data_IF_781781657103
#
_entry.id   IF_781781657103
#
_cell.length_a   1.000
_cell.length_b   1.000
_cell.length_c   1.000
_cell.angle_alpha   90.00
_cell.angle_beta   90.00
_cell.angle_gamma   90.00
#
_symmetry.space_group_name_H-M   'P 1'
#
loop_
_entity.id
_entity.type
_entity.pdbx_description
1 polymer ?
#
# COMPACT_ATOMS: atom_id res chain seq x y z
N UNK A 1 -13.15 5.30 8.67
CA UNK A 1 -12.69 4.96 7.61
C UNK A 1 -11.59 6.83 6.83
N UNK A 2 -10.43 6.46 7.43
CA UNK A 2 -9.88 8.47 6.42
C UNK A 2 -9.45 7.73 5.38
N UNK A 3 -10.01 8.88 4.21
CA UNK A 3 -9.61 8.78 2.59
C UNK A 3 -8.20 8.77 2.07
N UNK A 4 -7.68 7.77 1.62
CA UNK A 4 -6.33 7.76 1.30
C UNK A 4 -6.09 8.86 0.19
N UNK A 5 -5.00 9.90 0.41
CA UNK A 5 -4.89 10.83 -0.40
C UNK A 5 -3.90 10.52 -1.75
N UNK A 6 -3.53 9.49 -1.75
CA UNK A 6 -2.77 9.18 -2.53
C UNK A 6 -1.37 9.69 -3.10
N UNK A 7 -0.65 10.70 -2.30
CA UNK A 7 0.15 11.05 -2.31
C UNK A 7 1.75 10.26 -2.84
N UNK A 8 2.15 9.48 -2.51
CA UNK A 8 3.29 8.70 -2.64
C UNK A 8 3.18 7.78 -4.03
N UNK A 9 2.34 7.54 -4.25
CA UNK A 9 1.67 6.81 -5.49
C UNK A 9 2.11 7.76 -6.78
N UNK A 10 1.49 9.23 -6.35
CA UNK A 10 2.02 10.50 -7.04
C UNK A 10 2.91 10.60 -7.59
N UNK A 11 3.51 10.78 -6.20
CA UNK A 11 5.51 10.94 -6.43
C UNK A 11 6.19 10.23 -7.43
N UNK A 12 5.67 8.68 -6.72
CA UNK A 12 6.35 7.69 -7.54
C UNK A 12 6.51 7.47 -8.91
N UNK A 13 4.68 7.83 -9.05
CA UNK A 13 4.35 8.01 -10.56
C UNK A 13 5.24 8.97 -11.39
N UNK A 14 5.41 10.26 -10.82
CA UNK A 14 6.11 11.24 -11.30
C UNK A 14 7.76 10.97 -11.33
N UNK A 15 8.32 9.83 -10.75
CA UNK A 15 9.65 9.20 -10.47
C UNK A 15 9.42 8.32 -11.79
N UNK A 16 8.52 7.95 -12.44
CA UNK A 16 8.75 7.29 -13.55
C UNK A 16 8.33 5.58 -13.13
N UNK A 17 7.89 5.48 -11.68
CA UNK A 17 7.26 3.92 -11.26
C UNK A 17 6.16 3.58 -12.11
N UNK A 18 6.06 2.48 -12.68
CA UNK A 18 4.63 1.87 -13.16
C UNK A 18 3.60 1.12 -12.60
N UNK A 19 4.27 1.02 -11.54
CA UNK A 19 3.53 0.11 -10.63
C UNK A 19 3.58 0.46 -9.39
N UNK A 20 3.15 0.82 -8.36
CA UNK A 20 2.96 1.63 -6.80
C UNK A 20 2.03 0.10 -6.38
N UNK A 21 2.69 -0.38 -5.23
CA UNK A 21 1.93 -1.23 -4.46
C UNK A 21 1.82 -1.36 -3.21
N UNK A 22 0.91 -1.09 -2.68
CA UNK A 22 0.70 -1.00 -0.78
C UNK A 22 1.13 -2.56 -0.08
N UNK A 23 2.16 -2.17 1.34
CA UNK A 23 2.05 -3.56 1.72
C UNK A 23 1.72 -3.49 3.15
N UNK A 24 1.06 -4.10 3.89
CA UNK A 24 1.12 -3.90 5.33
C UNK A 24 1.13 -5.19 6.35
N UNK A 25 1.49 -5.20 7.17
CA UNK A 25 1.17 -6.41 8.31
C UNK A 25 0.57 -6.57 9.19
N UNK A 26 -0.19 -7.82 9.74
CA UNK A 26 -0.93 -7.43 11.22
C UNK A 26 -0.39 -8.67 11.97
N UNK A 27 -0.61 -8.32 13.40
CA UNK A 27 -0.13 -9.72 14.52
C UNK A 27 1.09 -9.72 14.96
N UNK A 28 1.76 -8.61 14.71
CA UNK A 28 3.33 -8.13 15.48
C UNK A 28 3.39 -8.20 16.66
N UNK A 29 2.24 -7.91 16.94
CA UNK A 29 2.06 -7.58 18.46
C UNK A 29 1.11 -8.81 19.50
N UNK A 30 1.15 -9.65 18.66
CA UNK A 30 -0.04 -10.71 19.34
C UNK A 30 0.93 -11.58 19.60
N UNK A 31 0.63 -12.46 21.15
CA UNK A 31 1.08 -13.36 21.91
C UNK A 31 2.02 -14.72 21.23
N UNK A 32 1.05 -14.72 20.26
CA UNK A 32 1.28 -16.37 19.72
C UNK A 32 -0.08 -16.20 18.18
N UNK A 33 0.58 -16.75 17.40
CA UNK A 33 0.13 -16.95 15.48
C UNK A 33 1.12 -16.19 15.02
N UNK A 34 0.82 -16.28 13.55
CA UNK A 34 1.78 -15.92 12.66
C UNK A 34 1.34 -14.46 12.62
N UNK A 35 2.48 -13.57 12.10
CA UNK A 35 2.43 -12.32 11.64
C UNK A 35 2.05 -12.32 10.09
N UNK A 36 1.07 -11.67 9.22
CA UNK A 36 0.53 -12.14 8.01
C UNK A 36 0.52 -10.23 7.28
N UNK A 37 1.41 -10.56 6.63
CA UNK A 37 1.40 -9.21 5.35
C UNK A 37 0.68 -9.66 4.23
N UNK A 38 0.41 -8.51 3.64
CA UNK A 38 -0.75 -8.48 2.62
C UNK A 38 0.08 -7.32 1.61
N UNK A 39 -0.20 -7.97 0.11
CA UNK A 39 0.07 -6.96 -0.75
C UNK A 39 -0.61 -6.48 -2.05
N UNK A 40 -1.37 -5.12 -1.76
CA UNK A 40 -2.04 -4.65 -2.66
C UNK A 40 -1.89 -3.83 -3.66
N UNK A 41 -2.20 -3.96 -5.19
CA UNK A 41 -1.99 -3.26 -6.38
C UNK A 41 -3.06 -2.60 -6.33
N UNK A 42 -3.43 -1.14 -6.70
CA UNK A 42 -4.06 -0.37 -7.08
C UNK A 42 -4.26 0.34 -8.36
N UNK A 43 -4.88 0.40 -8.93
CA UNK A 43 -5.48 0.71 -10.54
C UNK A 43 -5.39 1.98 -10.54
N UNK A 44 -4.60 2.83 -10.41
CA UNK A 44 -5.12 4.66 -9.93
C UNK A 44 -5.45 5.30 -12.01
N UNK A 45 -6.67 5.01 -12.51
CA UNK A 45 -7.47 5.76 -13.28
C UNK A 45 -7.15 7.43 -13.73
N UNK A 46 -6.49 7.38 -14.36
CA UNK A 46 -6.17 8.96 -14.72
C UNK A 46 -7.66 9.22 -15.37
N UNK A 47 -8.29 10.49 -14.64
CA UNK A 47 -8.83 11.51 -15.46
C UNK A 47 -8.99 11.74 -16.22
#
# INVERSE_FOLDING_TARGET
MEKSSFILEKDFAGQGFTHVIGTDEVGRGSLCGPVVACVVMVYVKSL
#
